data_IF_500090694695
#
_entry.id   IF_500090694695
#
_cell.length_a   1.000
_cell.length_b   1.000
_cell.length_c   1.000
_cell.angle_alpha   90.00
_cell.angle_beta   90.00
_cell.angle_gamma   90.00
#
_symmetry.space_group_name_H-M   'P 1'
#
loop_
_entity.id
_entity.type
_entity.pdbx_description
1 polymer ?
#
# COMPACT_ATOMS: atom_id res chain seq x y z
N UNK A 1 18.13 3.22 -9.73
CA UNK A 1 16.97 2.46 -10.04
C UNK A 1 16.79 1.15 -10.29
N UNK A 2 17.29 0.60 -11.27
CA UNK A 2 17.16 -0.75 -11.75
C UNK A 2 17.89 -1.68 -11.43
N UNK A 3 18.94 -1.37 -10.66
CA UNK A 3 19.91 -2.27 -10.04
C UNK A 3 19.34 -2.31 -8.48
N UNK A 4 18.26 -1.67 -7.77
CA UNK A 4 17.52 -1.79 -6.47
C UNK A 4 16.77 -2.96 -6.75
N UNK A 5 15.98 -3.03 -7.88
CA UNK A 5 15.30 -4.26 -8.07
C UNK A 5 15.20 -5.54 -8.41
N UNK A 6 16.44 -5.23 -8.82
CA UNK A 6 17.27 -7.19 -8.93
C UNK A 6 17.98 -7.63 -7.67
N UNK A 7 17.98 -7.09 -6.76
CA UNK A 7 18.73 -6.91 -5.44
C UNK A 7 18.13 -8.14 -5.25
N UNK A 8 18.23 -9.18 -4.44
CA UNK A 8 17.36 -10.75 -3.44
C UNK A 8 16.13 -9.26 -2.98
N UNK A 9 15.20 -9.43 -2.89
CA UNK A 9 14.19 -9.35 -1.83
C UNK A 9 13.25 -9.95 -1.17
N UNK A 10 14.91 -10.85 -0.42
CA UNK A 10 14.78 -11.77 0.35
C UNK A 10 15.86 -11.35 1.85
N UNK A 11 15.43 -10.89 3.09
CA UNK A 11 16.48 -11.13 3.92
C UNK A 11 16.12 -11.94 4.88
N UNK A 12 17.40 -12.99 5.10
CA UNK A 12 16.82 -13.83 6.54
C UNK A 12 15.40 -14.43 5.89
N UNK A 13 14.91 -15.05 4.65
CA UNK A 13 13.49 -15.38 4.45
C UNK A 13 12.19 -14.68 5.03
N UNK A 14 12.30 -13.13 4.75
CA UNK A 14 11.65 -11.92 4.98
C UNK A 14 11.63 -11.42 3.47
N UNK A 15 10.29 -11.35 3.38
CA UNK A 15 10.38 -10.39 1.88
C UNK A 15 10.42 -8.88 2.34
N UNK A 16 11.86 -7.85 1.84
CA UNK A 16 12.16 -7.04 1.79
C UNK A 16 11.17 -5.99 1.13
N UNK A 17 10.80 -4.90 1.73
CA UNK A 17 10.00 -3.52 0.82
C UNK A 17 11.02 -2.51 0.63
N UNK A 18 10.42 -2.80 -0.95
CA UNK A 18 11.42 -1.92 -1.20
C UNK A 18 12.08 -0.14 -0.90
N UNK A 19 10.78 0.40 -0.57
CA UNK A 19 10.73 1.63 0.16
C UNK A 19 11.49 1.72 1.52
N UNK A 20 11.08 0.81 2.77
CA UNK A 20 11.83 0.38 3.23
C UNK A 20 13.27 0.10 3.60
N UNK A 21 13.86 -0.69 2.59
CA UNK A 21 15.48 -1.07 2.38
C UNK A 21 16.14 -0.22 2.49
N UNK A 22 17.32 -0.40 3.81
CA UNK A 22 18.03 0.36 3.85
C UNK A 22 18.14 1.91 4.51
N UNK A 23 16.52 2.43 5.25
CA UNK A 23 16.08 3.26 5.45
C UNK A 23 16.04 3.39 6.75
N UNK A 24 16.71 4.54 7.89
CA UNK A 24 17.06 4.77 9.07
C UNK A 24 15.71 5.36 9.33
N UNK A 25 15.51 4.43 10.45
CA UNK A 25 13.63 4.72 11.29
C UNK A 25 13.90 4.66 12.67
N UNK A 26 14.00 5.90 13.47
CA UNK A 26 13.50 6.19 14.86
C UNK A 26 12.58 5.71 15.41
N UNK A 27 12.49 4.86 16.38
CA UNK A 27 10.93 4.21 16.88
C UNK A 27 11.04 4.27 18.21
N UNK A 28 10.06 6.25 18.39
CA UNK A 28 9.84 6.23 19.75
C UNK A 28 8.76 5.72 20.07
N UNK A 29 9.36 4.41 21.44
CA UNK A 29 8.14 4.29 22.66
C UNK A 29 7.71 4.66 23.46
N UNK A 30 6.56 5.39 23.82
CA UNK A 30 6.11 5.80 24.55
C UNK A 30 5.48 4.63 25.81
N UNK A 31 4.82 5.37 26.97
CA UNK A 31 4.83 4.83 28.22
C UNK A 31 2.94 4.69 28.08
N UNK A 32 2.54 3.96 26.96
CA UNK A 32 1.21 2.73 27.42
C UNK A 32 1.18 1.97 26.91
N UNK A 33 -0.41 1.23 27.74
CA UNK A 33 -0.63 0.13 27.19
C UNK A 33 -0.21 -0.72 25.73
N UNK A 34 -0.23 0.11 25.10
CA UNK A 34 0.36 -0.37 23.65
C UNK A 34 1.69 -0.23 23.07
N UNK A 35 1.99 -0.13 23.97
CA UNK A 35 3.42 -0.27 24.00
C UNK A 35 4.25 -1.87 23.01
N UNK A 36 3.18 -2.41 23.91
CA UNK A 36 3.50 -4.08 23.17
C UNK A 36 3.17 -4.34 21.79
N UNK A 37 2.67 -3.12 20.98
CA UNK A 37 2.35 -3.80 19.14
C UNK A 37 3.64 -2.63 18.90
N UNK A 38 4.19 -1.73 19.41
CA UNK A 38 5.75 -1.36 19.08
C UNK A 38 6.54 -2.56 18.68
N UNK A 39 6.27 -3.40 19.64
CA UNK A 39 7.49 -4.21 19.33
C UNK A 39 6.70 -4.96 18.36
N UNK A 40 5.44 -5.38 17.39
CA UNK A 40 5.56 -6.04 16.06
C UNK A 40 6.01 -4.83 14.96
N UNK A 41 5.75 -3.56 15.46
CA UNK A 41 6.56 -2.33 14.55
C UNK A 41 7.71 -2.51 13.95
N UNK A 42 8.74 -2.63 15.37
CA UNK A 42 10.12 -2.62 15.19
C UNK A 42 10.57 -3.93 14.46
N UNK A 43 9.92 -5.23 14.67
CA UNK A 43 10.07 -5.86 14.21
C UNK A 43 9.57 -6.49 12.64
N UNK A 44 8.96 -5.95 11.98
CA UNK A 44 8.57 -5.97 10.84
C UNK A 44 9.43 -4.74 9.89
N UNK A 45 9.47 -3.61 10.56
CA UNK A 45 10.33 -2.77 9.77
C UNK A 45 11.93 -3.37 9.97
N UNK A 46 12.33 -4.24 10.28
CA UNK A 46 13.67 -4.83 10.63
C UNK A 46 13.54 -5.95 9.23
N UNK A 47 12.28 -6.66 9.87
CA UNK A 47 12.15 -7.09 8.13
C UNK A 47 12.09 -7.07 7.24
N UNK A 48 11.65 -5.90 6.68
CA UNK A 48 11.39 -5.52 5.56
C UNK A 48 12.45 -4.31 5.08
N UNK A 49 13.44 -4.93 6.27
CA UNK A 49 14.99 -4.42 5.30
C UNK A 49 15.47 -2.74 6.32
N UNK A 50 14.80 -2.40 6.88
CA UNK A 50 14.83 -0.97 7.83
C UNK A 50 16.19 -1.30 8.73
N UNK A 51 16.81 -0.34 8.79
CA UNK A 51 18.08 -0.33 10.00
C UNK A 51 17.02 0.33 11.01
N UNK A 52 16.21 0.06 11.82
CA UNK A 52 15.35 0.64 13.38
C UNK A 52 16.46 0.71 14.73
N UNK A 53 16.36 2.03 14.84
CA UNK A 53 16.94 2.58 16.34
C UNK A 53 15.83 2.83 16.81
N UNK A 54 15.89 2.30 18.63
CA UNK A 54 14.75 2.68 19.33
C UNK A 54 14.88 3.21 20.18
N UNK A 55 14.36 4.03 20.66
CA UNK A 55 14.10 5.52 21.40
C UNK A 55 12.88 5.02 22.68
N UNK A 56 13.16 4.76 23.94
CA UNK A 56 12.12 4.63 24.58
C UNK A 56 12.25 5.40 26.11
N UNK A 57 10.70 6.08 26.34
CA UNK A 57 10.95 6.55 27.49
C UNK A 57 10.78 5.83 28.82
N UNK A 58 11.32 6.40 30.15
CA UNK A 58 11.47 5.46 31.36
C UNK A 58 9.63 4.57 31.58
N UNK A 59 8.47 5.54 31.14
CA UNK A 59 7.36 4.77 31.09
C UNK A 59 7.05 3.73 30.42
N UNK A 60 7.64 3.94 29.40
CA UNK A 60 7.57 3.15 28.89
C UNK A 60 8.45 1.71 28.55
N UNK A 61 9.58 1.66 29.71
CA UNK A 61 10.28 0.79 30.19
C UNK A 61 9.12 0.06 31.13
N UNK A 62 8.17 -0.15 31.27
CA UNK A 62 7.38 -0.26 32.89
C UNK A 62 6.72 -1.31 32.07
N UNK A 63 6.37 -0.92 30.41
CA UNK A 63 5.57 -1.88 29.94
C UNK A 63 5.90 -3.01 28.88
N UNK A 64 7.24 -2.58 28.17
CA UNK A 64 7.69 -4.11 27.63
C UNK A 64 9.75 -3.11 28.01
N UNK A 65 10.06 -4.76 28.33
CA UNK A 65 11.44 -4.17 28.29
C UNK A 65 12.52 -3.76 27.40
N UNK A 66 13.30 -3.11 27.25
CA UNK A 66 14.33 -2.69 25.89
C UNK A 66 14.81 -3.69 25.81
N UNK A 67 14.99 -5.14 26.47
CA UNK A 67 16.29 -6.20 25.82
C UNK A 67 15.35 -6.81 24.73
N UNK A 68 13.37 -6.74 25.11
CA UNK A 68 13.04 -7.17 23.66
C UNK A 68 13.17 -6.37 22.42
N UNK A 69 13.10 -5.22 22.22
CA UNK A 69 13.66 -4.39 21.01
C UNK A 69 14.92 -4.36 20.55
N UNK A 70 16.01 -5.00 21.46
CA UNK A 70 17.74 -4.73 21.31
C UNK A 70 17.30 -6.72 20.42
N UNK A 71 16.89 -7.11 20.56
CA UNK A 71 17.05 -8.67 20.15
C UNK A 71 16.25 -8.66 19.06
N UNK A 72 15.54 -7.97 18.34
CA UNK A 72 14.09 -7.79 17.44
C UNK A 72 15.47 -6.52 16.17
N UNK A 73 15.83 -5.79 16.65
CA UNK A 73 16.42 -4.85 15.63
C UNK A 73 18.32 -5.12 15.31
N UNK A 74 18.60 -6.14 16.57
CA UNK A 74 19.70 -5.62 16.78
C UNK A 74 20.95 -4.63 17.19
N UNK A 75 20.16 -4.28 17.87
CA UNK A 75 20.60 -2.09 18.18
C UNK A 75 20.47 -2.03 19.09
N UNK A 76 21.09 -1.43 19.92
CA UNK A 76 20.88 -1.01 21.11
C UNK A 76 19.90 0.07 21.44
N UNK A 77 18.73 -0.08 22.49
CA UNK A 77 18.26 0.22 22.42
C UNK A 77 18.39 1.73 23.42
N UNK A 78 17.91 3.00 23.55
CA UNK A 78 18.27 4.13 23.99
C UNK A 78 17.51 4.56 24.84
N UNK A 79 17.71 4.68 26.20
CA UNK A 79 16.26 5.27 27.09
C UNK A 79 16.50 6.31 28.25
N UNK A 80 18.18 6.64 27.63
CA UNK A 80 18.63 7.42 28.96
C UNK A 80 19.15 8.97 27.89
N UNK A 81 19.03 9.91 28.14
CA UNK A 81 19.35 11.10 27.64
C UNK A 81 21.05 11.54 27.44
N UNK A 82 21.30 11.14 28.98
CA UNK A 82 22.49 11.34 29.17
C UNK A 82 23.78 10.24 29.05
N UNK A 83 23.20 9.51 28.46
CA UNK A 83 24.25 8.17 28.31
C UNK A 83 24.98 8.68 26.89
N UNK A 84 26.20 8.96 27.44
CA UNK A 84 26.92 8.84 26.49
C UNK A 84 27.79 7.89 26.00
N UNK A 85 27.45 7.50 24.44
CA UNK A 85 27.86 6.54 23.68
C UNK A 85 29.75 6.60 23.47
N UNK A 86 30.03 6.80 22.69
CA UNK A 86 31.34 6.46 21.91
C UNK A 86 31.84 8.57 22.02
N UNK A 87 31.16 8.92 22.68
CA UNK A 87 31.93 10.38 23.03
C UNK A 87 31.10 10.99 21.98
N UNK A 88 30.01 10.82 21.27
CA UNK A 88 28.96 11.30 20.73
C UNK A 88 27.76 11.90 21.42
N UNK A 89 27.35 13.07 20.90
CA UNK A 89 26.01 13.81 20.96
C UNK A 89 24.68 12.56 20.29
N UNK A 90 24.13 11.58 20.93
CA UNK A 90 23.14 10.64 20.78
C UNK A 90 22.43 10.70 19.92
N UNK A 91 21.84 11.45 20.45
CA UNK A 91 20.24 12.52 19.97
C UNK A 91 20.34 13.51 18.76
N UNK A 92 22.02 14.31 18.84
CA UNK A 92 21.80 14.85 17.43
C UNK A 92 22.61 14.16 16.22
N UNK A 93 22.94 13.10 16.19
CA UNK A 93 23.72 12.09 15.52
C UNK A 93 22.28 11.37 15.18
N UNK A 94 21.97 11.08 15.77
CA UNK A 94 20.00 10.01 15.24
C UNK A 94 19.41 10.96 14.88
N UNK A 95 19.16 11.73 15.07
CA UNK A 95 18.26 12.89 14.43
C UNK A 95 18.63 13.45 13.05
N UNK A 96 20.13 13.24 13.05
CA UNK A 96 20.71 13.83 11.58
C UNK A 96 20.34 12.67 10.36
N UNK A 97 20.68 11.06 10.95
CA UNK A 97 20.50 9.86 10.36
C UNK A 97 19.29 9.80 9.90
N UNK A 98 17.98 9.97 10.35
CA UNK A 98 16.87 9.30 10.10
C UNK A 98 16.34 10.05 8.91
N UNK A 99 15.63 8.71 8.14
CA UNK A 99 15.11 8.88 7.03
C UNK A 99 13.57 9.56 7.54
N UNK A 100 12.54 9.04 8.78
CA UNK A 100 11.48 8.54 9.49
C UNK A 100 11.82 8.26 10.97
N UNK A 101 11.27 9.48 11.27
CA UNK A 101 10.71 9.38 12.95
C UNK A 101 9.38 8.87 13.04
N UNK A 102 9.13 7.70 13.75
CA UNK A 102 7.64 6.83 14.43
C UNK A 102 8.01 7.36 15.74
N UNK A 103 7.05 7.83 16.18
CA UNK A 103 6.64 7.33 17.93
C UNK A 103 5.36 6.79 18.10
N UNK A 104 5.16 5.40 18.57
CA UNK A 104 4.05 4.20 18.41
C UNK A 104 4.74 3.81 19.90
N UNK A 105 3.52 3.79 20.92
CA UNK A 105 2.33 4.46 20.77
C UNK A 105 2.91 6.18 21.22
N UNK A 106 2.18 6.97 20.30
CA UNK A 106 2.43 8.32 20.78
C UNK A 106 1.31 8.62 21.64
N UNK A 107 1.30 8.66 23.30
CA UNK A 107 0.70 9.00 24.22
C UNK A 107 0.29 10.37 23.99
N UNK A 108 -0.46 11.25 24.77
CA UNK A 108 -1.28 12.82 24.85
C UNK A 108 0.33 13.35 25.80
N UNK A 109 0.57 12.73 26.28
CA UNK A 109 2.37 13.35 26.91
C UNK A 109 2.95 13.75 26.16
N UNK A 110 3.43 12.50 25.40
CA UNK A 110 4.41 12.63 24.10
C UNK A 110 4.07 13.54 23.28
N UNK A 111 2.81 14.20 22.75
CA UNK A 111 2.27 14.51 22.19
C UNK A 111 2.39 16.09 22.47
N UNK A 112 2.14 16.57 23.69
CA UNK A 112 1.86 17.53 24.17
C UNK A 112 3.40 18.13 24.09
N UNK A 113 4.24 17.20 24.62
CA UNK A 113 5.94 17.60 24.78
C UNK A 113 6.12 18.45 23.14
N UNK A 114 6.23 17.19 22.27
CA UNK A 114 6.43 17.21 20.76
C UNK A 114 6.18 19.00 20.33
N UNK A 115 4.38 19.23 20.55
CA UNK A 115 3.77 20.11 20.11
C UNK A 115 4.88 21.63 20.99
N UNK A 116 4.78 21.59 21.95
CA UNK A 116 5.38 22.71 22.99
C UNK A 116 6.90 22.83 22.32
N UNK A 117 7.64 21.68 22.59
CA UNK A 117 8.96 21.87 21.89
C UNK A 117 10.08 21.27 22.87
N UNK A 118 9.40 20.84 24.18
CA UNK A 118 9.85 20.14 25.17
C UNK A 118 11.20 18.99 25.08
N UNK A 119 12.16 18.95 25.33
CA UNK A 119 13.06 18.30 25.21
C UNK A 119 13.80 17.62 26.21
N UNK A 120 13.52 17.07 27.29
CA UNK A 120 13.58 16.71 28.28
C UNK A 120 13.37 14.98 28.48
N UNK A 121 13.19 14.39 27.40
CA UNK A 121 13.90 12.50 27.20
C UNK A 121 14.27 12.59 25.86
N UNK A 122 14.78 11.07 25.78
CA UNK A 122 15.55 10.64 24.54
C UNK A 122 14.66 10.95 23.21
N UNK A 123 13.01 10.82 23.09
CA UNK A 123 12.18 11.03 22.12
C UNK A 123 11.93 12.64 22.16
N UNK A 124 11.50 13.22 22.89
CA UNK A 124 11.63 14.51 22.73
C UNK A 124 12.56 15.54 22.07
N UNK A 125 13.57 14.91 23.07
CA UNK A 125 14.78 15.67 22.30
C UNK A 125 15.26 16.14 20.84
N UNK A 126 15.58 14.30 20.48
CA UNK A 126 15.93 13.90 19.71
C UNK A 126 14.77 14.54 18.02
N UNK A 127 13.36 13.88 18.28
CA UNK A 127 12.59 14.68 17.73
C UNK A 127 12.68 16.18 17.33
N UNK A 128 12.86 16.92 18.36
CA UNK A 128 13.29 18.54 18.28
C UNK A 128 14.31 18.81 17.54
N UNK A 129 15.39 17.76 17.27
CA UNK A 129 16.39 18.20 16.57
C UNK A 129 16.28 17.84 15.26
N UNK A 130 15.46 16.86 14.99
CA UNK A 130 15.77 15.88 13.65
C UNK A 130 14.83 16.61 12.86
N UNK A 131 15.35 16.54 11.04
CA UNK A 131 14.78 17.09 10.08
C UNK A 131 13.72 15.98 9.33
N UNK A 132 13.86 14.89 10.21
CA UNK A 132 13.04 13.17 9.50
C UNK A 132 11.58 13.79 9.75
N UNK A 133 10.65 13.10 8.70
CA UNK A 133 9.09 13.24 8.84
C UNK A 133 8.51 12.91 9.71
N UNK A 134 7.70 13.48 11.08
CA UNK A 134 7.43 12.75 12.28
C UNK A 134 6.29 11.92 11.85
N UNK A 135 6.17 10.97 12.22
CA UNK A 135 4.92 9.57 12.04
C UNK A 135 4.43 9.47 13.39
N UNK A 136 3.02 9.99 13.61
CA UNK A 136 2.31 9.76 14.87
C UNK A 136 1.53 8.17 15.09
N UNK A 137 1.50 7.61 16.05
CA UNK A 137 0.80 6.76 16.16
C UNK A 137 -0.15 6.87 17.29
N UNK A 138 -1.22 7.28 17.49
CA UNK A 138 -1.72 7.97 18.89
C UNK A 138 -2.38 7.15 19.40
N UNK A 139 -2.48 6.59 20.90
CA UNK A 139 -2.72 5.89 21.83
C UNK A 139 -3.31 6.18 23.05
N UNK A 140 -4.56 6.52 23.79
CA UNK A 140 -4.96 6.66 24.78
C UNK A 140 -6.30 6.99 24.66
N UNK A 141 -6.89 6.94 25.83
CA UNK A 141 -8.38 7.19 26.68
C UNK A 141 -9.03 7.92 25.72
N UNK A 142 -10.72 8.00 25.42
CA UNK A 142 -11.49 8.29 24.22
C UNK A 142 -11.61 9.84 24.94
N UNK A 143 -11.63 10.06 26.21
CA UNK A 143 -11.61 11.46 26.68
C UNK A 143 -10.06 12.02 26.76
N UNK A 144 -9.09 11.62 26.94
CA UNK A 144 -7.74 12.19 26.31
C UNK A 144 -7.74 12.78 25.16
N UNK A 145 -8.07 11.59 24.72
CA UNK A 145 -8.28 12.15 22.93
C UNK A 145 -9.29 12.88 22.88
N UNK A 146 -10.06 13.04 22.79
CA UNK A 146 -11.53 14.34 22.86
C UNK A 146 -10.89 15.49 23.13
N UNK A 147 -10.07 15.69 24.54
CA UNK A 147 -9.54 17.42 25.24
C UNK A 147 -9.34 18.11 24.05
N UNK A 148 -9.80 19.11 24.48
CA UNK A 148 -8.86 20.56 23.45
C UNK A 148 -7.83 20.69 23.21
N UNK A 149 -7.04 20.30 24.46
CA UNK A 149 -5.23 20.19 24.95
C UNK A 149 -4.94 19.22 23.94
N UNK A 150 -5.03 18.32 23.75
CA UNK A 150 -4.82 16.98 23.15
C UNK A 150 -5.07 17.33 21.52
N UNK A 151 -6.47 17.70 21.07
CA UNK A 151 -6.16 18.13 19.27
C UNK A 151 -5.17 19.26 18.98
N UNK A 152 -5.91 19.73 20.04
CA UNK A 152 -5.21 21.70 19.81
C UNK A 152 -3.40 21.00 19.14
N UNK A 153 -2.48 20.42 20.18
CA UNK A 153 -1.54 19.70 20.07
C UNK A 153 -1.47 18.92 18.76
N UNK A 154 -1.70 17.76 18.63
CA UNK A 154 -2.29 17.37 17.44
C UNK A 154 -2.19 18.27 16.09
N UNK A 155 -2.90 18.90 16.04
CA UNK A 155 -3.37 19.99 15.05
C UNK A 155 -2.25 21.10 14.65
N UNK A 156 -1.49 21.29 16.14
CA UNK A 156 -0.07 22.06 15.64
C UNK A 156 1.27 20.93 14.96
N UNK A 157 1.01 20.13 15.53
CA UNK A 157 2.17 19.04 14.77
C UNK A 157 1.82 19.05 13.15
N UNK A 158 0.52 18.87 13.05
CA UNK A 158 0.21 18.12 11.60
C UNK A 158 0.47 19.87 11.05
N UNK A 159 0.30 21.00 11.40
CA UNK A 159 0.45 22.17 10.55
C UNK A 159 2.14 22.05 10.40
N UNK A 160 2.78 21.24 11.48
CA UNK A 160 4.41 21.24 11.42
C UNK A 160 4.43 20.01 10.25
N UNK A 161 3.89 19.78 9.82
CA UNK A 161 4.12 18.83 8.95
C UNK A 161 4.03 17.15 9.17
N UNK A 162 4.32 16.90 10.54
CA UNK A 162 3.52 15.72 11.23
C UNK A 162 2.74 14.93 10.91
N UNK A 163 2.78 13.85 10.41
CA UNK A 163 1.91 12.56 9.65
C UNK A 163 1.38 11.95 11.16
N UNK A 164 -0.14 11.66 11.35
CA UNK A 164 -1.13 10.85 12.04
C UNK A 164 -1.64 9.76 11.63
N UNK A 165 -1.21 8.68 12.36
CA UNK A 165 -1.89 7.47 12.12
C UNK A 165 -2.76 7.07 13.00
N UNK A 166 -3.91 7.11 12.54
CA UNK A 166 -4.97 7.15 14.20
C UNK A 166 -5.48 8.23 15.27
N UNK A 167 -5.72 7.25 16.20
CA UNK A 167 -6.27 6.49 16.75
C UNK A 167 -7.51 6.21 15.89
N UNK A 168 -7.60 4.61 16.07
CA UNK A 168 -8.70 3.38 15.43
C UNK A 168 -9.76 3.54 17.08
N UNK A 169 -11.37 3.56 16.00
CA UNK A 169 -12.40 2.91 17.85
C UNK A 169 -12.16 1.52 17.58
N UNK A 170 -12.48 1.28 18.95
CA UNK A 170 -12.61 0.22 19.14
C UNK A 170 -12.39 0.02 21.17
N UNK A 171 -12.05 -1.31 21.17
CA UNK A 171 -12.09 -1.58 22.57
C UNK A 171 -11.24 -1.25 23.50
N UNK A 172 -10.98 -0.37 24.63
CA UNK A 172 -10.01 0.65 25.18
C UNK A 172 -9.77 -0.33 26.44
N UNK A 173 -8.61 -0.05 27.34
CA UNK A 173 -7.99 -0.54 28.13
C UNK A 173 -8.85 -0.86 29.83
N UNK A 174 -10.19 0.57 29.54
CA UNK A 174 -11.00 0.74 30.42
C UNK A 174 -12.13 -0.20 30.17
N UNK A 175 -12.26 -0.96 29.46
CA UNK A 175 -13.35 -1.41 28.88
C UNK A 175 -14.56 -0.70 27.96
N UNK A 176 -14.19 0.40 28.03
CA UNK A 176 -15.01 0.79 27.11
C UNK A 176 -14.91 0.93 26.08
N UNK A 177 -15.83 1.28 24.70
CA UNK A 177 -15.71 1.19 22.76
C UNK A 177 -15.45 2.50 22.87
N UNK A 178 -14.49 2.87 22.15
CA UNK A 178 -14.19 4.39 21.71
C UNK A 178 -13.33 4.54 20.85
N UNK A 179 -12.57 6.11 20.03
CA UNK A 179 -11.88 6.40 19.74
C UNK A 179 -10.49 6.73 21.11
N UNK A 180 -9.28 5.49 20.28
CA UNK A 180 -8.21 6.06 21.25
C UNK A 180 -7.56 4.86 21.28
N UNK A 181 -7.73 4.02 20.52
CA UNK A 181 -6.78 2.55 20.49
C UNK A 181 -5.85 2.79 19.21
N UNK A 182 -4.45 2.31 19.76
CA UNK A 182 -3.26 2.57 18.81
C UNK A 182 -3.67 1.96 16.88
N UNK A 183 -3.62 2.42 16.33
CA UNK A 183 -3.50 1.79 14.58
C UNK A 183 -2.98 0.74 14.79
N UNK A 184 -3.14 -0.45 14.40
CA UNK A 184 -2.68 -1.93 13.95
C UNK A 184 -1.28 -1.54 13.35
N UNK A 185 0.03 -2.63 13.77
CA UNK A 185 1.14 -2.36 13.19
C UNK A 185 1.30 -2.65 11.60
N UNK A 186 0.20 -3.48 11.07
CA UNK A 186 0.39 -3.19 9.23
C UNK A 186 0.11 -1.61 8.87
N UNK A 187 -0.90 -0.83 9.78
CA UNK A 187 -1.35 0.67 9.12
C UNK A 187 -0.23 1.27 9.41
N UNK A 188 0.16 1.03 10.42
CA UNK A 188 1.73 2.22 10.92
C UNK A 188 2.77 1.48 10.01
N UNK A 189 3.23 0.34 9.86
CA UNK A 189 3.62 0.52 8.76
C UNK A 189 3.57 0.83 7.82
N UNK A 190 2.31 1.03 6.54
CA UNK A 190 1.79 1.40 5.12
C UNK A 190 1.81 2.27 5.60
N UNK A 191 1.52 3.08 6.57
CA UNK A 191 1.63 4.89 6.50
C UNK A 191 3.20 5.14 6.44
N UNK A 192 4.36 4.54 7.27
CA UNK A 192 5.85 4.97 7.19
C UNK A 192 5.79 4.68 5.53
N UNK A 193 5.54 3.42 4.97
CA UNK A 193 5.96 3.75 3.24
C UNK A 193 5.52 5.08 2.52
N UNK A 194 3.98 5.48 2.66
CA UNK A 194 3.54 6.32 2.02
C UNK A 194 4.33 7.58 2.68
N UNK A 195 4.69 8.23 3.93
CA UNK A 195 5.80 9.21 4.09
C UNK A 195 7.17 9.01 3.49
N UNK A 196 7.79 7.82 3.19
CA UNK A 196 9.22 7.56 2.83
C UNK A 196 9.08 7.76 0.98
N UNK A 197 7.92 7.51 0.55
CA UNK A 197 7.95 7.19 -0.81
C UNK A 197 6.89 8.66 -1.24
N UNK A 198 6.37 9.38 -0.44
CA UNK A 198 5.57 10.82 -1.24
C UNK A 198 6.41 11.31 -2.05
N UNK A 199 7.89 11.57 -2.13
CA UNK A 199 8.83 12.41 -3.07
C UNK A 199 9.31 11.27 -4.15
N UNK A 200 8.42 10.24 -4.42
CA UNK A 200 8.88 9.52 -5.06
C UNK A 200 8.71 9.81 -6.97
N UNK A 201 8.73 8.52 -7.95
CA UNK A 201 9.19 9.04 -9.10
C UNK A 201 7.33 9.35 -9.63
N UNK A 202 6.74 9.08 -8.95
CA UNK A 202 5.36 9.24 -9.53
C UNK A 202 4.59 10.28 -8.66
N UNK A 203 5.52 11.19 -8.11
CA UNK A 203 4.84 11.88 -6.95
C UNK A 203 3.97 12.92 -7.88
N UNK A 204 3.13 13.17 -7.93
CA UNK A 204 1.84 14.52 -8.82
C UNK A 204 0.99 13.61 -9.72
N UNK A 205 1.82 12.05 -9.83
CA UNK A 205 0.60 11.11 -11.11
C UNK A 205 -0.26 10.86 -10.45
N UNK A 206 -1.65 10.82 -11.06
CA UNK A 206 -2.74 10.00 -10.59
C UNK A 206 -2.89 8.73 -11.48
N UNK A 207 -2.85 7.85 -10.85
CA UNK A 207 -2.83 5.90 -10.88
C UNK A 207 -4.33 5.57 -10.62
N UNK A 208 -5.29 5.25 -11.39
CA UNK A 208 -6.03 4.14 -11.15
C UNK A 208 -5.93 2.78 -11.44
N UNK A 209 -6.39 1.83 -10.59
CA UNK A 209 -5.93 0.64 -10.71
C UNK A 209 -7.64 -0.15 -10.61
N UNK A 210 -8.34 -1.06 -11.79
CA UNK A 210 -9.47 -2.13 -11.06
C UNK A 210 -8.55 -3.18 -10.84
N UNK A 211 -9.56 -3.79 -9.58
CA UNK A 211 -8.94 -5.42 -8.94
C UNK A 211 -10.71 -6.10 -8.34
N UNK A 212 -9.82 -7.42 -8.22
CA UNK A 212 -11.02 -8.35 -7.94
C UNK A 212 -11.70 -9.25 -9.00
N UNK A 213 -12.60 -10.01 -9.09
CA UNK A 213 -13.33 -10.65 -9.92
C UNK A 213 -14.65 -9.49 -9.48
N UNK A 214 -15.23 -9.64 -10.83
CA UNK A 214 -16.57 -9.09 -10.92
C UNK A 214 -17.80 -9.78 -10.79
N UNK A 215 -18.68 -9.34 -10.34
CA UNK A 215 -19.76 -10.59 -9.37
C UNK A 215 -21.36 -10.20 -10.64
N UNK A 216 -21.59 -11.02 -11.30
CA UNK A 216 -22.69 -10.97 -12.08
C UNK A 216 -23.50 -11.47 -11.83
N UNK A 217 -24.80 -10.64 -10.95
CA UNK A 217 -26.11 -11.31 -9.64
C UNK A 217 -26.62 -12.25 -10.98
N UNK A 218 -27.04 -13.57 -10.71
CA UNK A 218 -28.05 -14.52 -11.46
C UNK A 218 -29.53 -14.39 -10.54
N UNK A 219 -29.14 -14.20 -9.34
CA UNK A 219 -30.67 -13.89 -8.51
C UNK A 219 -29.36 -13.46 -7.25
N UNK A 220 -30.82 -12.70 -6.00
CA UNK A 220 -30.23 -12.11 -4.84
C UNK A 220 -29.60 -13.05 -4.03
N UNK A 221 -29.06 -14.38 -4.06
CA UNK A 221 -27.72 -15.39 -3.33
C UNK A 221 -27.23 -15.69 -4.11
N UNK A 222 -27.33 -15.86 -5.98
CA UNK A 222 -26.07 -16.04 -6.66
C UNK A 222 -25.81 -15.30 -7.86
N UNK A 223 -24.11 -15.32 -7.54
CA UNK A 223 -23.58 -14.85 -9.22
C UNK A 223 -22.76 -15.47 -9.85
N UNK A 224 -22.44 -15.24 -10.96
CA UNK A 224 -21.40 -15.58 -11.81
C UNK A 224 -19.85 -14.68 -11.13
N UNK A 225 -18.67 -15.49 -11.53
CA UNK A 225 -17.57 -14.56 -10.85
C UNK A 225 -16.25 -15.06 -11.33
N UNK A 226 -15.33 -14.63 -11.66
CA UNK A 226 -13.73 -14.88 -12.13
C UNK A 226 -12.56 -15.33 -10.68
N UNK A 227 -12.25 -16.03 -10.48
CA UNK A 227 -11.64 -16.70 -9.66
C UNK A 227 -10.61 -15.53 -9.21
N UNK A 228 -10.48 -14.46 -9.01
CA UNK A 228 -9.50 -13.48 -8.38
C UNK A 228 -9.47 -12.82 -7.28
N UNK A 229 -8.65 -12.99 -6.42
CA UNK A 229 -8.42 -12.80 -5.27
C UNK A 229 -8.25 -11.41 -5.37
N UNK A 230 -7.98 -10.57 -5.94
CA UNK A 230 -7.80 -9.02 -6.07
C UNK A 230 -5.53 -8.48 -5.49
N UNK A 231 -5.27 -9.52 -4.98
CA UNK A 231 -3.73 -9.70 -4.53
C UNK A 231 -3.09 -8.59 -5.23
N UNK A 232 -2.98 -9.19 -6.73
CA UNK A 232 -1.94 -8.08 -7.79
C UNK A 232 -2.30 -6.79 -7.18
N UNK A 233 -3.96 -6.37 -8.31
CA UNK A 233 -4.40 -5.10 -8.07
C UNK A 233 -3.65 -4.41 -6.66
N UNK A 234 -3.62 -4.86 -5.32
CA UNK A 234 -3.13 -4.38 -4.48
C UNK A 234 -1.99 -4.58 -4.02
N UNK A 235 -1.10 -5.24 -4.43
CA UNK A 235 0.16 -4.92 -4.45
C UNK A 235 0.71 -3.75 -5.82
N UNK A 236 -0.38 -3.46 -6.64
CA UNK A 236 0.13 -2.41 -7.27
C UNK A 236 -0.61 -1.20 -6.98
N UNK A 237 -1.53 -1.49 -6.18
CA UNK A 237 -1.39 0.06 -5.22
C UNK A 237 -0.69 0.48 -4.03
N UNK A 238 0.12 -0.62 -2.95
CA UNK A 238 0.84 -0.34 -2.51
C UNK A 238 2.19 0.14 -2.91
N UNK A 239 2.56 -0.70 -4.01
CA UNK A 239 4.04 0.07 -5.19
C UNK A 239 3.68 1.52 -4.96
N UNK A 240 2.11 1.57 -6.39
CA UNK A 240 2.52 3.00 -6.77
C UNK A 240 2.49 4.44 -6.12
N UNK A 241 1.31 3.69 -4.75
CA UNK A 241 1.56 4.41 -3.52
C UNK A 241 3.14 5.03 -3.18
N UNK A 242 3.91 3.69 -2.95
CA UNK A 242 5.05 4.69 -2.65
C UNK A 242 6.28 5.01 -3.57
N UNK A 243 5.68 4.57 -4.41
CA UNK A 243 6.49 5.54 -5.85
C UNK A 243 6.25 6.99 -5.65
N UNK A 244 4.87 7.48 -4.86
CA UNK A 244 4.44 8.81 -4.20
C UNK A 244 3.12 9.20 -5.19
N UNK A 245 2.48 8.01 -6.11
CA UNK A 245 1.38 8.27 -6.71
C UNK A 245 0.01 8.90 -5.67
N UNK A 246 -0.93 9.32 -6.53
CA UNK A 246 -2.07 8.96 -5.96
C UNK A 246 -3.17 8.05 -6.12
N UNK A 247 -3.67 7.21 -5.83
CA UNK A 247 -4.01 5.84 -5.75
C UNK A 247 -5.15 6.07 -5.63
N UNK A 248 -6.23 5.64 -6.86
CA UNK A 248 -7.53 5.24 -6.67
C UNK A 248 -7.78 3.84 -7.16
N UNK A 249 -8.36 2.74 -6.09
CA UNK A 249 -8.47 1.50 -7.14
C UNK A 249 -10.29 1.17 -6.42
N UNK A 250 -10.63 1.02 -8.00
CA UNK A 250 -11.80 0.48 -7.89
C UNK A 250 -12.09 -0.93 -8.07
N UNK A 251 -12.89 -1.36 -7.04
CA UNK A 251 -12.40 -3.20 -6.77
C UNK A 251 -13.87 -3.82 -6.89
N UNK A 252 -13.87 -4.64 -7.49
CA UNK A 252 -14.84 -5.88 -6.99
C UNK A 252 -14.58 -6.23 -5.53
N UNK A 253 -15.90 -7.54 -5.26
CA UNK A 253 -15.09 -7.77 -3.43
C UNK A 253 -13.71 -8.22 -3.42
N UNK A 254 -12.72 -8.01 -2.16
CA UNK A 254 -11.11 -8.61 -2.14
C UNK A 254 -11.34 -9.21 -1.40
N UNK A 255 -10.17 -10.61 -1.31
CA UNK A 255 -9.70 -11.62 -0.24
C UNK A 255 -8.21 -11.13 0.63
N UNK A 256 -8.23 -9.60 0.09
CA UNK A 256 -6.79 -8.82 0.76
C UNK A 256 -7.45 -7.36 1.02
N UNK A 257 -7.14 -6.30 1.88
CA UNK A 257 -7.16 -5.79 2.80
C UNK A 257 -6.70 -4.34 1.63
N UNK A 258 -7.10 -3.71 1.20
CA UNK A 258 -6.86 -2.45 0.62
C UNK A 258 -5.82 -1.55 1.35
N UNK A 259 -4.86 -1.12 0.73
CA UNK A 259 -3.28 -0.63 1.59
C UNK A 259 -3.73 0.33 1.89
N UNK A 260 -3.31 0.94 3.17
CA UNK A 260 -3.38 2.42 3.81
C UNK A 260 -3.41 3.63 3.19
N UNK A 261 -4.24 4.54 2.81
CA UNK A 261 -3.63 5.68 2.12
C UNK A 261 -3.80 6.07 0.65
N UNK A 262 -4.54 4.86 0.39
CA UNK A 262 -4.90 4.20 -1.03
C UNK A 262 -6.56 5.06 -1.05
N UNK A 263 -7.33 5.31 -2.04
CA UNK A 263 -8.57 5.03 -2.17
C UNK A 263 -9.18 4.65 -2.78
N UNK A 264 -9.99 3.98 -2.15
CA UNK A 264 -11.25 2.62 -2.49
C UNK A 264 -12.57 3.11 -2.98
N UNK A 265 -13.06 3.05 -4.16
CA UNK A 265 -14.36 2.49 -4.82
C UNK A 265 -14.56 1.18 -5.15
N UNK A 266 -15.36 0.60 -3.99
CA UNK A 266 -16.36 -0.51 -4.33
C UNK A 266 -17.05 -0.66 -5.20
N UNK A 267 -16.95 -1.60 -5.85
CA UNK A 267 -18.17 -1.85 -6.96
C UNK A 267 -18.50 -3.85 -7.04
N UNK A 268 -19.26 -3.98 -7.79
CA UNK A 268 -19.60 -5.49 -7.79
C UNK A 268 -19.53 -5.93 -9.26
N UNK A 269 -20.50 -5.31 -10.20
CA UNK A 269 -20.84 -5.95 -11.55
C UNK A 269 -19.69 -5.15 -12.18
N UNK A 270 -19.38 -5.79 -13.67
CA UNK A 270 -18.19 -4.76 -14.26
C UNK A 270 -19.08 -3.85 -15.14
N UNK A 271 -20.68 -3.46 -15.56
CA UNK A 271 -21.33 -2.28 -15.52
C UNK A 271 -20.86 -0.97 -14.41
N UNK A 272 -20.92 -1.47 -12.78
CA UNK A 272 -20.60 -0.81 -11.88
C UNK A 272 -18.79 -0.08 -11.87
N UNK A 273 -18.11 -1.18 -12.08
CA UNK A 273 -16.45 -0.80 -12.44
C UNK A 273 -16.04 0.09 -13.88
N UNK A 274 -17.30 -0.16 -14.67
CA UNK A 274 -16.88 0.48 -15.77
C UNK A 274 -17.18 2.25 -15.59
N UNK A 275 -18.81 1.96 -15.21
CA UNK A 275 -19.25 3.92 -14.87
C UNK A 275 -18.03 4.66 -13.56
N UNK A 276 -17.98 3.38 -12.61
CA UNK A 276 -16.47 4.30 -11.54
C UNK A 276 -15.69 4.63 -12.04
N UNK A 277 -15.17 3.99 -13.82
CA UNK A 277 -13.95 4.28 -14.33
C UNK A 277 -14.10 5.02 -15.23
N UNK A 278 -15.24 5.50 -15.84
CA UNK A 278 -15.24 6.70 -16.19
C UNK A 278 -15.66 7.83 -15.57
N UNK A 279 -16.26 7.76 -14.40
CA UNK A 279 -16.55 9.13 -13.46
C UNK A 279 -15.11 9.66 -13.06
N UNK A 280 -13.91 9.10 -13.38
CA UNK A 280 -12.77 9.78 -12.72
C UNK A 280 -12.14 9.79 -13.81
N UNK A 281 -11.68 9.31 -14.69
CA UNK A 281 -11.38 9.51 -15.39
C UNK A 281 -10.35 10.40 -16.20
N UNK A 282 -11.36 11.90 -16.07
CA UNK A 282 -10.45 12.81 -16.48
C UNK A 282 -9.80 13.34 -15.65
N UNK A 283 -9.13 12.73 -14.65
CA UNK A 283 -8.17 13.17 -13.62
C UNK A 283 -7.03 12.02 -13.40
N UNK A 284 -7.31 11.17 -14.16
CA UNK A 284 -6.41 9.44 -13.90
C UNK A 284 -5.37 10.15 -15.01
N UNK A 285 -3.82 9.93 -14.68
CA UNK A 285 -2.79 9.87 -15.49
C UNK A 285 -2.22 8.28 -16.09
N UNK A 286 -2.98 7.99 -15.06
CA UNK A 286 -2.43 6.38 -15.46
C UNK A 286 -3.90 5.06 -15.15
N UNK A 287 -3.72 4.36 -16.28
CA UNK A 287 -4.89 3.33 -15.88
C UNK A 287 -4.65 1.92 -15.82
N UNK A 288 -4.58 1.15 -14.80
CA UNK A 288 -3.84 -0.51 -14.74
C UNK A 288 -4.75 -1.14 -14.66
N UNK A 289 -5.57 -2.30 -15.60
CA UNK A 289 -6.68 -2.63 -15.56
C UNK A 289 -6.01 -4.25 -15.09
N UNK A 290 -6.05 -4.21 -13.96
CA UNK A 290 -5.61 -5.84 -13.17
C UNK A 290 -7.16 -6.43 -12.71
N UNK A 291 -8.36 -6.06 -12.65
CA UNK A 291 -9.46 -7.52 -12.28
C UNK A 291 -9.63 -7.88 -13.35
N UNK A 292 -9.99 -9.05 -12.97
CA UNK A 292 -10.53 -9.95 -13.98
C UNK A 292 -12.20 -9.81 -13.86
N UNK A 293 -12.34 -8.88 -14.67
CA UNK A 293 -14.11 -8.91 -15.16
C UNK A 293 -14.69 -9.76 -15.76
N UNK A 294 -15.47 -9.91 -15.78
CA UNK A 294 -16.11 -11.25 -16.28
C UNK A 294 -17.23 -10.50 -17.82
N UNK A 295 -16.48 -11.37 -18.93
CA UNK A 295 -16.67 -11.49 -20.08
C UNK A 295 -18.31 -11.49 -20.30
N UNK A 296 -18.76 -12.00 -19.85
CA UNK A 296 -20.40 -12.27 -19.80
C UNK A 296 -21.13 -12.48 -18.40
N UNK A 297 -22.46 -11.54 -18.56
CA UNK A 297 -23.43 -11.49 -16.92
C UNK A 297 -24.89 -12.62 -17.53
N UNK A 298 -25.50 -12.36 -16.97
CA UNK A 298 -26.73 -12.97 -16.85
C UNK A 298 -27.45 -11.96 -18.05
N UNK A 299 -28.39 -12.64 -18.84
CA UNK A 299 -29.48 -11.80 -19.86
C UNK A 299 -30.59 -10.98 -18.84
N UNK A 300 -31.10 -12.09 -18.18
CA UNK A 300 -31.63 -11.23 -17.45
C UNK A 300 -31.35 -11.66 -15.49
N UNK A 301 -31.46 -11.20 -14.78
CA UNK A 301 -31.36 -10.85 -13.53
C UNK A 301 -32.59 -11.26 -12.89
N UNK A 302 -32.92 -12.55 -12.01
CA UNK A 302 -34.50 -12.66 -11.28
C UNK A 302 -33.95 -12.00 -9.91
N UNK A 303 -35.21 -11.89 -9.93
CA UNK A 303 -35.73 -10.43 -8.66
C UNK A 303 -36.12 -11.60 -7.22
N UNK A 304 -35.85 -12.87 -7.53
CA UNK A 304 -35.93 -13.58 -6.42
C UNK A 304 -35.14 -15.24 -6.39
N UNK A 305 -34.76 -15.73 -5.50
CA UNK A 305 -34.05 -16.74 -5.27
C UNK A 305 -34.54 -18.03 -6.57
N UNK A 306 -33.41 -18.49 -7.39
CA UNK A 306 -33.95 -19.38 -8.34
C UNK A 306 -34.00 -20.72 -7.62
N UNK A 307 -35.50 -21.21 -7.40
CA UNK A 307 -35.77 -22.22 -7.15
C UNK A 307 -35.17 -23.71 -7.16
N UNK A 308 -35.00 -24.28 -6.46
CA UNK A 308 -34.04 -25.88 -7.52
C UNK A 308 -35.52 -26.10 -8.00
N UNK A 309 -35.02 -27.00 -9.07
CA UNK A 309 -35.83 -27.74 -10.19
C UNK A 309 -35.36 -28.60 -10.22
N UNK A 310 -36.23 -30.10 -11.07
CA UNK A 310 -35.55 -31.27 -11.45
C UNK A 310 -35.04 -30.87 -12.86
N UNK A 311 -33.72 -31.36 -13.36
CA UNK A 311 -33.21 -30.98 -14.13
C UNK A 311 -32.07 -29.75 -14.41
N UNK A 312 -31.83 -29.29 -15.12
CA UNK A 312 -30.68 -28.24 -15.89
C UNK A 312 -31.42 -27.01 -15.71
N UNK A 313 -30.36 -25.99 -15.47
CA UNK A 313 -30.80 -25.02 -15.37
C UNK A 313 -30.34 -24.19 -16.30
N UNK A 314 -31.13 -23.29 -17.09
CA UNK A 314 -30.15 -23.01 -18.56
C UNK A 314 -29.97 -21.40 -17.84
N UNK A 315 -28.78 -20.63 -18.34
CA UNK A 315 -28.88 -19.64 -18.05
C UNK A 315 -28.06 -18.37 -19.54
N UNK A 316 -28.75 -17.95 -20.07
CA UNK A 316 -28.59 -17.20 -20.84
C UNK A 316 -27.40 -15.57 -21.07
N UNK A 317 -26.48 -16.08 -21.27
CA UNK A 317 -25.30 -14.76 -21.28
C UNK A 317 -25.26 -14.14 -22.16
N UNK A 318 -24.97 -12.59 -21.59
CA UNK A 318 -24.92 -11.62 -22.87
C UNK A 318 -23.63 -11.22 -22.53
N UNK A 319 -23.29 -10.41 -23.52
CA UNK A 319 -21.70 -9.84 -23.15
C UNK A 319 -21.74 -8.95 -22.99
N UNK A 320 -20.60 -8.64 -21.39
CA UNK A 320 -20.22 -7.41 -20.55
C UNK A 320 -19.51 -6.28 -21.96
N UNK A 321 -19.35 -5.00 -21.15
CA UNK A 321 -18.55 -3.93 -21.65
C UNK A 321 -17.29 -4.11 -21.52
N UNK A 322 -16.39 -4.26 -22.73
CA UNK A 322 -14.47 -3.95 -22.66
C UNK A 322 -14.46 -2.72 -22.43
N UNK A 323 -14.10 -2.22 -20.97
CA UNK A 323 -13.62 -1.55 -19.88
C UNK A 323 -12.82 -0.75 -20.75
N UNK A 324 -11.77 -1.50 -20.46
CA UNK A 324 -10.26 -1.00 -21.21
C UNK A 324 -10.48 -0.61 -22.61
N UNK A 325 -10.92 -1.74 -23.90
CA UNK A 325 -10.92 -1.14 -24.96
C UNK A 325 -12.37 0.30 -25.16
N UNK A 326 -13.31 0.47 -24.08
CA UNK A 326 -13.91 1.61 -24.55
C UNK A 326 -12.92 2.47 -24.19
N UNK A 327 -12.63 2.82 -23.10
CA UNK A 327 -11.70 3.58 -22.32
C UNK A 327 -10.30 4.07 -23.53
N UNK A 328 -9.72 2.88 -24.14
CA UNK A 328 -8.52 3.26 -25.17
C UNK A 328 -9.28 3.58 -26.33
N UNK A 329 -10.67 3.46 -26.86
CA UNK A 329 -11.65 4.46 -28.20
C UNK A 329 -11.36 5.98 -27.78
N UNK A 330 -11.60 6.32 -26.47
CA UNK A 330 -12.03 7.73 -26.10
C UNK A 330 -10.80 8.15 -26.18
N UNK A 331 -9.63 7.82 -25.53
CA UNK A 331 -7.98 8.20 -25.04
C UNK A 331 -7.81 8.88 -26.17
N UNK A 332 -7.70 8.95 -27.45
CA UNK A 332 -7.33 9.04 -28.65
C UNK A 332 -7.86 11.13 -29.03
N UNK A 333 -9.07 11.05 -28.59
CA UNK A 333 -10.13 12.42 -28.11
C UNK A 333 -9.13 13.12 -27.28
N UNK A 334 -9.48 12.51 -25.85
CA UNK A 334 -9.03 13.25 -24.57
C UNK A 334 -7.23 13.38 -24.48
N UNK A 335 -6.92 12.67 -24.64
CA UNK A 335 -5.30 12.48 -24.46
C UNK A 335 -5.34 11.60 -23.13
N UNK A 336 -5.99 11.24 -22.48
CA UNK A 336 -6.32 10.53 -21.22
C UNK A 336 -6.99 9.14 -20.99
N UNK A 337 -6.44 8.52 -20.22
CA UNK A 337 -5.00 8.80 -19.81
C UNK A 337 -3.95 8.69 -20.21
N UNK A 338 -2.52 8.95 -19.91
CA UNK A 338 -1.50 8.88 -20.67
C UNK A 338 -0.62 7.73 -20.81
N UNK A 339 -1.00 6.72 -20.01
CA UNK A 339 -0.48 5.70 -20.16
C UNK A 339 -1.75 4.27 -19.66
N UNK A 340 -1.60 3.36 -20.88
CA UNK A 340 -3.06 2.18 -19.85
C UNK A 340 -1.57 0.64 -19.98
N UNK A 341 -2.33 0.57 -19.18
CA UNK A 341 -1.74 -0.56 -18.74
C UNK A 341 -2.67 -1.96 -18.73
N UNK A 342 -2.49 -3.28 -19.24
CA UNK A 342 -3.52 -4.32 -19.12
C UNK A 342 -3.14 -5.91 -18.66
N UNK A 343 -3.73 -6.87 -17.82
CA UNK A 343 -3.03 -7.71 -17.15
C UNK A 343 -3.70 -8.36 -18.08
N UNK A 344 -3.13 -9.79 -18.95
CA UNK A 344 -4.09 -11.13 -19.11
C UNK A 344 -3.18 -11.88 -18.71
N UNK A 345 -4.71 -13.27 -18.50
CA UNK A 345 -4.12 -14.91 -18.27
C UNK A 345 -4.39 -14.95 -19.38
N UNK A 346 -3.48 -16.15 -20.15
CA UNK A 346 -3.77 -16.86 -21.15
C UNK A 346 -3.31 -18.60 -20.70
N UNK A 347 -3.70 -19.75 -21.46
CA UNK A 347 -3.65 -20.61 -21.55
C UNK A 347 -2.58 -21.60 -22.78
N UNK A 348 -3.22 -20.35 -24.05
CA UNK A 348 -2.66 -20.81 -24.92
C UNK A 348 -2.36 -19.91 -26.03
N UNK A 349 -1.46 -20.14 -27.05
CA UNK A 349 -0.62 -18.94 -28.35
C UNK A 349 -0.45 -17.44 -27.28
N UNK A 350 -0.01 -17.41 -26.05
CA UNK A 350 0.17 -16.31 -25.23
C UNK A 350 0.64 -14.99 -25.76
N UNK A 351 1.88 -14.86 -26.77
CA UNK A 351 1.87 -13.94 -27.57
C UNK A 351 1.34 -13.41 -28.05
N UNK A 352 0.69 -14.63 -29.58
CA UNK A 352 -0.02 -13.60 -30.01
C UNK A 352 -1.79 -13.01 -29.93
N UNK A 353 -2.22 -13.87 -28.57
CA UNK A 353 -3.24 -13.39 -28.19
C UNK A 353 -3.18 -12.11 -27.04
N UNK A 354 -2.29 -12.14 -26.54
CA UNK A 354 -1.40 -10.77 -26.22
C UNK A 354 -0.82 -9.74 -26.73
N UNK A 355 -0.58 -9.99 -28.08
CA UNK A 355 -0.22 -8.89 -29.08
C UNK A 355 -1.50 -8.18 -29.77
N UNK A 356 -2.58 -9.27 -29.89
CA UNK A 356 -4.29 -8.82 -30.31
C UNK A 356 -4.87 -7.77 -29.30
N UNK A 357 -4.61 -8.44 -27.84
CA UNK A 357 -5.59 -7.34 -26.96
C UNK A 357 -4.37 -6.38 -26.94
N UNK A 358 -3.56 -5.83 -26.52
CA UNK A 358 -2.66 -4.87 -26.94
C UNK A 358 -3.18 -3.93 -27.75
N UNK A 359 -3.38 -4.44 -29.15
CA UNK A 359 -3.66 -3.63 -30.17
C UNK A 359 -5.24 -3.21 -30.65
N UNK A 360 -6.21 -3.92 -29.30
CA UNK A 360 -7.32 -3.59 -29.64
C UNK A 360 -7.87 -3.02 -28.68
N UNK A 361 -7.41 -2.84 -27.77
CA UNK A 361 -7.49 -2.08 -26.29
C UNK A 361 -6.89 -0.66 -26.23
N UNK A 362 -5.81 -0.86 -27.31
CA UNK A 362 -5.23 0.37 -27.19
C UNK A 362 -4.21 0.89 -26.11
N UNK A 363 -3.42 -0.64 -25.77
CA UNK A 363 -2.67 -0.62 -24.29
C UNK A 363 -1.00 0.26 -25.21
N UNK A 364 -0.55 0.31 -23.54
CA UNK A 364 0.91 0.42 -23.92
C UNK A 364 1.69 -0.76 -23.37
N UNK A 365 1.34 -1.71 -22.36
CA UNK A 365 1.35 -1.70 -21.67
C UNK A 365 0.53 -3.21 -21.51
N UNK A 366 0.90 -4.61 -21.61
CA UNK A 366 0.53 -5.68 -21.42
C UNK A 366 1.46 -6.72 -20.94
N UNK A 367 0.60 -7.13 -19.30
CA UNK A 367 1.44 -7.93 -18.52
C UNK A 367 0.60 -9.66 -19.22
N UNK A 368 1.59 -10.34 -19.45
CA UNK A 368 0.48 -11.77 -19.88
C UNK A 368 1.19 -12.76 -19.43
N UNK A 369 0.35 -13.64 -17.66
CA UNK A 369 0.55 -14.38 -17.29
C UNK A 369 -0.03 -15.99 -17.75
N UNK A 370 0.95 -16.80 -17.73
CA UNK A 370 0.54 -18.01 -18.27
C UNK A 370 0.13 -18.98 -16.97
N UNK A 371 -1.31 -18.72 -17.19
CA UNK A 371 -2.39 -19.68 -16.16
C UNK A 371 -1.94 -21.25 -16.16
N UNK A 372 -1.34 -21.99 -16.96
CA UNK A 372 -1.38 -23.14 -17.54
C UNK A 372 -0.29 -23.96 -16.79
N UNK A 373 1.13 -23.22 -15.99
CA UNK A 373 1.87 -23.99 -15.18
C UNK A 373 1.56 -23.96 -13.71
N UNK A 374 1.97 -24.58 -12.72
CA UNK A 374 1.33 -24.48 -11.18
C UNK A 374 1.98 -23.88 -10.41
N UNK A 375 2.81 -23.09 -10.95
CA UNK A 375 3.24 -22.18 -10.03
C UNK A 375 2.93 -20.09 -10.80
N UNK A 376 2.01 -20.28 -11.29
CA UNK A 376 2.06 -18.78 -11.76
C UNK A 376 0.37 -18.91 -12.41
N UNK A 377 -0.35 -17.79 -11.73
CA UNK A 377 -2.08 -18.09 -11.62
C UNK A 377 -2.66 -17.09 -10.87
N UNK A 378 -3.99 -17.37 -10.35
CA UNK A 378 -4.95 -16.81 -9.91
C UNK A 378 -4.64 -17.58 -8.30
N UNK A 379 -4.44 -16.37 -7.25
CA UNK A 379 -4.58 -17.12 -5.82
C UNK A 379 -3.43 -17.76 -5.73
N UNK A 380 -2.00 -17.25 -6.39
CA UNK A 380 -0.97 -17.76 -5.31
C UNK A 380 -0.46 -16.44 -5.52
N UNK A 381 0.92 -16.55 -4.64
CA UNK A 381 1.75 -15.17 -4.18
C UNK A 381 2.49 -15.18 -5.55
N UNK A 382 2.89 -16.02 -6.17
CA UNK A 382 4.04 -15.70 -7.65
C UNK A 382 3.58 -15.13 -8.60
N UNK A 383 4.17 -15.12 -9.94
CA UNK A 383 3.56 -14.73 -11.13
C UNK A 383 4.86 -14.52 -11.99
N UNK A 384 4.54 -15.65 -12.98
CA UNK A 384 5.80 -15.32 -13.95
C UNK A 384 5.21 -14.59 -15.21
N UNK A 385 5.63 -13.38 -15.46
CA UNK A 385 4.62 -13.11 -16.88
C UNK A 385 5.55 -12.02 -17.91
N UNK A 386 5.10 -12.43 -18.69
CA UNK A 386 5.47 -11.80 -20.12
C UNK A 386 5.47 -10.33 -20.51
N UNK A 387 5.99 -9.32 -20.48
CA UNK A 387 5.57 -8.15 -21.19
C UNK A 387 5.36 -7.77 -22.24
N UNK A 388 4.49 -7.27 -22.91
CA UNK A 388 4.58 -6.54 -24.39
C UNK A 388 4.12 -5.55 -24.31
N UNK A 389 4.89 -4.44 -25.41
CA UNK A 389 4.29 -3.12 -24.89
C UNK A 389 4.17 -2.55 -26.19
N UNK A 390 3.93 -1.91 -26.66
CA UNK A 390 3.09 -0.97 -27.99
C UNK A 390 4.55 -0.62 -28.78
N UNK A 391 5.93 -0.85 -28.43
CA UNK A 391 6.72 -0.14 -29.19
C UNK A 391 7.56 -1.70 -29.25
N UNK A 392 7.30 -2.68 -29.30
CA UNK A 392 7.38 -4.27 -30.01
C UNK A 392 8.21 -4.48 -28.61
N UNK A 393 8.89 -4.00 -27.67
CA UNK A 393 9.64 -5.10 -26.61
C UNK A 393 8.62 -6.23 -25.80
N UNK A 394 9.43 -7.16 -26.14
CA UNK A 394 8.74 -8.46 -25.47
C UNK A 394 10.09 -9.24 -24.30
N UNK A 395 9.69 -9.04 -23.28
CA UNK A 395 10.39 -9.49 -22.16
C UNK A 395 9.97 -10.36 -20.99
N UNK A 396 10.45 -11.57 -20.62
CA UNK A 396 9.65 -12.69 -20.29
C UNK A 396 10.39 -12.35 -18.60
N UNK A 397 9.85 -11.70 -17.69
CA UNK A 397 10.34 -11.99 -16.11
C UNK A 397 10.85 -12.82 -15.49
N UNK A 398 11.63 -13.46 -14.60
CA UNK A 398 11.04 -14.37 -13.74
C UNK A 398 10.82 -15.03 -12.98
N UNK A 399 10.21 -15.95 -12.54
CA UNK A 399 9.50 -16.25 -11.51
C UNK A 399 9.54 -14.87 -9.97
N UNK A 400 8.22 -14.22 -10.02
CA UNK A 400 8.24 -13.07 -8.50
C UNK A 400 7.35 -12.80 -7.92
N UNK A 401 7.38 -12.16 -6.97
CA UNK A 401 6.72 -12.06 -5.77
C UNK A 401 5.20 -11.27 -6.23
N UNK A 402 4.52 -10.86 -5.93
CA UNK A 402 3.40 -9.96 -7.01
C UNK A 402 3.77 -8.50 -6.89
N UNK A 403 4.55 -8.49 -5.81
CA UNK A 403 4.96 -7.09 -5.26
C UNK A 403 6.24 -6.94 -5.97
N UNK A 404 7.13 -7.55 -6.37
CA UNK A 404 8.07 -7.88 -7.49
C UNK A 404 7.58 -6.99 -8.76
N UNK A 405 6.22 -7.80 -8.96
CA UNK A 405 6.11 -7.32 -10.46
C UNK A 405 4.80 -5.93 -10.56
N UNK A 406 4.89 -6.00 -9.15
CA UNK A 406 4.16 -4.20 -8.95
C UNK A 406 5.07 -3.15 -9.05
N UNK A 407 6.62 -3.41 -7.58
CA UNK A 407 7.79 -2.73 -8.50
C UNK A 407 8.43 -2.42 -9.77
N UNK A 408 8.48 -3.47 -10.29
CA UNK A 408 8.92 -3.47 -11.86
C UNK A 408 8.13 -2.49 -12.82
N UNK A 409 6.87 -2.96 -12.65
CA UNK A 409 5.73 -1.76 -13.21
C UNK A 409 5.86 -0.69 -12.89
N UNK A 410 6.06 -0.59 -12.06
CA UNK A 410 5.91 1.25 -11.14
C UNK A 410 6.99 1.78 -11.96
N UNK A 411 7.95 1.15 -12.11
CA UNK A 411 9.53 1.49 -12.16
C UNK A 411 9.30 2.22 -14.06
N UNK A 412 8.20 0.91 -14.71
CA UNK A 412 8.45 1.26 -16.02
C UNK A 412 7.55 2.48 -16.29
N UNK A 413 5.94 2.27 -15.35
CA UNK A 413 5.05 3.75 -15.69
C UNK A 413 5.67 4.68 -15.51
N UNK A 414 6.79 4.87 -14.82
CA UNK A 414 7.21 6.15 -14.13
C UNK A 414 8.09 6.89 -15.56
N UNK A 415 8.98 5.52 -15.86
CA UNK A 415 9.66 6.39 -17.73
C UNK A 415 8.57 6.59 -18.62
N UNK A 416 7.49 6.41 -18.23
CA UNK A 416 6.32 6.36 -19.78
C UNK A 416 6.04 7.72 -19.21
N UNK A 417 5.74 8.04 -17.97
CA UNK A 417 5.18 9.39 -17.98
C UNK A 417 5.97 10.40 -17.71
N UNK A 418 7.08 9.95 -17.58
CA UNK A 418 7.64 11.43 -17.86
C UNK A 418 8.82 11.86 -18.91
N UNK A 419 8.69 10.54 -19.67
CA UNK A 419 9.28 10.32 -21.01
C UNK A 419 11.03 10.16 -20.99
N UNK A 420 11.56 9.29 -21.08
CA UNK A 420 12.81 8.68 -21.28
C UNK A 420 13.83 10.07 -20.77
N UNK A 421 13.61 10.11 -19.37
CA UNK A 421 14.94 10.84 -18.45
C UNK A 421 15.22 10.65 -17.09
N UNK A 422 14.98 9.30 -16.68
CA UNK A 422 15.26 8.65 -15.55
C UNK A 422 16.40 8.94 -14.79
N UNK A 423 17.59 9.99 -15.69
CA UNK A 423 18.70 10.17 -14.82
C UNK A 423 18.46 11.19 -14.03
N UNK A 424 17.28 12.25 -13.95
CA UNK A 424 17.51 13.54 -13.01
C UNK A 424 16.29 13.33 -11.90
N UNK A 425 15.60 12.13 -12.14
CA UNK A 425 14.98 12.14 -10.39
C UNK A 425 16.02 10.70 -9.67
N UNK A 426 16.67 11.40 -8.59
CA UNK A 426 18.09 11.34 -7.91
C UNK A 426 17.18 9.73 -7.13
N UNK A 427 18.06 9.07 -6.77
CA UNK A 427 18.49 7.68 -6.02
C UNK A 427 17.27 7.12 -4.81
#
# INVERSE_FOLDING_TARGET
>A
MLRLVERSQYVDGHQVIRVLRGKHILLGVTGGIAAYKAVTVASRLTQSGAVVDVLMTEAAQRFVAPLTFSALTGRTVRSDLWSLGNGQIMHVTMAHEADLFVVAPATANTIAKLALGLADDPISATALASKAPLLLAPAMETGMWESPATQGHVQTLADRGAFVVGPMAGRLASGAVGLGRMAEPPQIIEMARKVLGRNGSLAGVHVAITAGGTQEPLDPVRFLTNRSSGKMGMALAASARDFGARVTVIHSPLQVPVPFGVESIPVRTAVEMRDAAFDILPEVDVLIGAAAVADYQPAEVAPQKIKKKHGSLPIELVRNPDILGEIGAQRKASGYPKVMVGFAAETEDLLANAKAKLESKKLDLILVNDVSAPHSGFGVDTNQVTLLDRWGDVRPWPLLTKDEVADRLMVWVARKVHGKGLADLGD
#
